data_IF_275836584428
#
_entry.id   IF_275836584428
#
_cell.length_a   1.000
_cell.length_b   1.000
_cell.length_c   1.000
_cell.angle_alpha   90.00
_cell.angle_beta   90.00
_cell.angle_gamma   90.00
#
_symmetry.space_group_name_H-M   'P 1'
#
loop_
_entity.id
_entity.type
_entity.pdbx_description
1 polymer ?
#
# COMPACT_ATOMS: atom_id res chain seq x y z
N UNK A 1 -4.86 -25.78 0.64
CA UNK A 1 -4.96 -25.10 0.78
C UNK A 1 -3.39 -23.93 0.17
N UNK A 2 -3.20 -23.60 -0.93
CA UNK A 2 -1.90 -22.50 -0.79
C UNK A 2 -2.15 -21.05 -0.33
N UNK A 3 -1.54 -20.96 0.62
CA UNK A 3 -1.10 -19.38 1.78
C UNK A 3 -0.24 -18.88 0.51
N UNK A 4 -1.16 -18.01 -0.31
CA UNK A 4 -0.58 -17.44 -1.46
C UNK A 4 0.42 -15.90 -0.96
N UNK A 5 1.46 -16.28 -0.75
CA UNK A 5 2.90 -15.49 0.34
C UNK A 5 2.99 -14.16 -1.18
N UNK A 6 2.84 -12.92 -1.06
CA UNK A 6 3.75 -12.39 -1.94
C UNK A 6 4.81 -13.03 -2.74
N UNK A 7 5.37 -12.35 -3.76
CA UNK A 7 6.60 -12.71 -4.39
C UNK A 7 7.38 -12.18 -3.09
N UNK A 8 9.08 -12.68 -3.36
CA UNK A 8 10.03 -12.36 -2.70
C UNK A 8 10.00 -10.60 -2.68
N UNK A 9 10.46 -9.71 -2.27
CA UNK A 9 11.23 -8.42 -2.82
C UNK A 9 9.50 -7.52 -3.35
N UNK A 10 8.74 -8.26 -2.96
CA UNK A 10 7.33 -7.27 -2.85
C UNK A 10 6.54 -7.45 -2.03
N UNK A 11 5.56 -6.07 -1.86
CA UNK A 11 4.59 -6.04 -0.25
C UNK A 11 3.61 -6.08 -1.34
N UNK A 12 2.31 -6.33 -0.30
CA UNK A 12 0.90 -5.97 -0.56
C UNK A 12 0.47 -4.31 -0.66
N UNK A 13 -0.42 -4.39 -0.98
CA UNK A 13 -0.68 -2.54 -0.96
C UNK A 13 -0.62 -2.11 0.27
N UNK A 14 -1.49 -3.05 1.13
CA UNK A 14 -1.52 -2.70 2.31
C UNK A 14 -0.21 -2.76 3.41
N UNK A 15 0.73 -3.26 2.81
CA UNK A 15 2.07 -3.54 3.33
C UNK A 15 3.14 -2.11 3.39
N UNK A 16 2.63 -1.77 1.68
CA UNK A 16 2.61 -0.52 1.40
C UNK A 16 3.19 0.56 1.69
N UNK A 17 1.37 1.17 2.01
CA UNK A 17 0.68 1.77 2.41
C UNK A 17 1.04 2.25 4.09
N UNK A 18 0.82 0.68 4.87
CA UNK A 18 1.61 1.21 6.35
C UNK A 18 3.50 1.22 6.45
N UNK A 19 3.94 1.24 5.19
CA UNK A 19 5.16 1.08 4.89
C UNK A 19 5.61 2.75 4.99
N UNK A 20 5.26 3.45 3.99
CA UNK A 20 5.39 4.79 3.29
C UNK A 20 4.21 5.86 4.65
N UNK A 21 3.50 5.07 4.99
CA UNK A 21 2.37 6.16 6.16
C UNK A 21 1.10 7.05 5.41
N UNK A 22 1.19 6.29 3.84
CA UNK A 22 0.13 6.59 3.06
C UNK A 22 -1.26 6.35 3.20
N UNK A 23 -2.53 7.18 2.57
CA UNK A 23 -3.94 6.51 2.41
C UNK A 23 -3.89 6.35 1.39
N UNK A 24 -5.24 5.25 0.89
CA UNK A 24 -5.51 4.60 -0.71
C UNK A 24 -5.50 5.47 -1.02
N UNK A 25 -5.99 7.33 -1.11
CA UNK A 25 -5.75 7.84 -2.09
C UNK A 25 -4.98 7.61 -2.82
N UNK A 26 -3.81 8.35 -1.94
CA UNK A 26 -2.17 8.55 -2.18
C UNK A 26 -1.84 7.48 -2.92
N UNK A 27 -2.10 6.38 -2.14
CA UNK A 27 -1.34 4.97 -3.40
C UNK A 27 -1.70 5.41 -4.43
N UNK A 28 -3.70 5.75 -4.31
CA UNK A 28 -3.97 5.33 -6.03
C UNK A 28 -3.16 6.30 -6.52
N UNK A 29 -2.92 7.32 -6.19
CA UNK A 29 -1.93 8.62 -6.95
C UNK A 29 -0.64 8.27 -7.12
N UNK A 30 -0.01 7.77 -6.71
CA UNK A 30 1.18 6.97 -7.25
C UNK A 30 1.51 5.94 -7.97
N UNK A 31 0.19 5.15 -7.54
CA UNK A 31 0.22 4.02 -8.74
C UNK A 31 -0.15 4.87 -10.45
N UNK A 32 -1.20 5.82 -10.42
CA UNK A 32 -1.67 6.94 -11.63
C UNK A 32 -0.10 7.36 -12.36
N UNK A 33 0.75 7.88 -11.01
CA UNK A 33 1.85 8.86 -11.52
C UNK A 33 3.19 7.77 -11.72
N UNK A 34 3.07 6.54 -11.70
CA UNK A 34 3.85 5.09 -11.91
C UNK A 34 5.27 5.51 -10.92
N UNK A 35 4.95 6.32 -9.53
CA UNK A 35 6.16 5.91 -8.52
C UNK A 35 6.22 5.05 -7.93
N UNK A 36 5.45 4.16 -7.86
CA UNK A 36 5.80 2.38 -7.16
C UNK A 36 5.65 1.87 -8.69
N UNK A 37 6.27 1.08 -8.25
CA UNK A 37 6.76 -0.05 -9.39
C UNK A 37 5.51 -1.53 -9.18
N UNK A 38 4.92 -1.45 -9.84
CA UNK A 38 3.71 -2.30 -9.59
C UNK A 38 3.75 -4.58 -10.10
N UNK A 39 3.73 -4.75 -10.13
CA UNK A 39 4.53 -5.86 -10.14
C UNK A 39 2.49 -7.12 -10.11
N UNK A 40 2.46 -8.00 -11.22
CA UNK A 40 1.05 -8.79 -11.18
C UNK A 40 1.27 -10.04 -11.30
N UNK A 41 1.31 -10.74 -10.52
CA UNK A 41 1.38 -12.11 -10.20
C UNK A 41 0.37 -12.94 -9.57
N UNK A 42 -0.12 -14.02 -10.94
CA UNK A 42 -1.45 -14.85 -10.37
C UNK A 42 -2.54 -14.11 -10.34
N UNK A 43 -2.96 -12.86 -10.95
CA UNK A 43 -4.25 -12.03 -11.02
C UNK A 43 -3.89 -11.06 -9.90
N UNK A 44 -3.21 -11.10 -8.61
CA UNK A 44 -2.61 -10.08 -7.87
C UNK A 44 -1.91 -8.99 -8.31
N UNK A 45 -2.05 -7.73 -8.22
CA UNK A 45 -0.99 -6.66 -7.56
C UNK A 45 0.04 -6.58 -6.96
N UNK A 46 0.89 -6.83 -6.56
CA UNK A 46 1.63 -6.17 -5.55
C UNK A 46 2.75 -5.32 -5.94
N UNK A 47 3.97 -4.64 -5.02
CA UNK A 47 4.57 -3.28 -5.18
C UNK A 47 5.86 -3.56 -5.10
N UNK A 48 6.43 -3.47 -5.66
CA UNK A 48 8.21 -4.08 -5.41
C UNK A 48 8.68 -3.07 -4.17
N UNK A 49 9.51 -3.79 -3.52
CA UNK A 49 9.89 -3.37 -2.01
C UNK A 49 10.90 -2.47 -2.42
N UNK A 50 11.56 -2.61 -3.26
CA UNK A 50 12.98 -1.38 -4.18
C UNK A 50 12.29 -0.42 -3.84
N UNK A 51 11.09 0.06 -5.07
CA UNK A 51 10.49 1.04 -5.49
C UNK A 51 9.97 1.50 -3.94
N UNK A 52 9.65 1.22 -3.47
CA UNK A 52 9.21 1.21 -2.10
C UNK A 52 10.04 2.20 -1.10
N UNK A 53 11.04 1.73 -1.01
CA UNK A 53 12.42 1.67 -0.03
C UNK A 53 13.16 3.42 -0.66
N UNK A 54 13.15 3.37 -2.27
CA UNK A 54 13.42 4.44 -2.70
C UNK A 54 12.46 5.78 -2.66
N UNK A 55 11.69 5.27 -2.91
CA UNK A 55 10.51 6.24 -2.50
C UNK A 55 10.22 6.87 -1.12
N UNK A 56 10.64 6.12 0.02
CA UNK A 56 10.70 6.72 1.14
C UNK A 56 12.02 7.18 1.42
N UNK A 57 13.38 6.96 1.19
CA UNK A 57 14.37 7.33 0.96
C UNK A 57 14.00 8.78 0.47
N UNK A 58 13.55 9.16 -0.67
CA UNK A 58 13.67 10.58 -1.39
C UNK A 58 12.38 11.62 -0.84
N UNK A 59 11.63 10.65 0.13
CA UNK A 59 10.63 11.64 0.98
C UNK A 59 10.26 11.17 2.34
N UNK A 60 11.48 11.57 3.18
CA UNK A 60 11.73 10.98 4.18
C UNK A 60 10.82 12.56 5.30
N UNK A 61 9.84 11.96 5.24
CA UNK A 61 8.85 13.19 6.45
C UNK A 61 6.97 12.39 6.12
N UNK A 62 6.63 11.51 5.30
CA UNK A 62 5.12 11.55 5.67
C UNK A 62 5.78 10.77 7.10
N UNK A 63 5.51 11.06 8.07
CA UNK A 63 4.73 10.25 9.43
C UNK A 63 3.85 9.04 8.90
N UNK A 64 3.85 8.03 9.72
CA UNK A 64 3.34 6.74 9.64
C UNK A 64 1.84 7.19 10.06
N UNK A 65 1.33 7.72 9.10
CA UNK A 65 -0.60 7.55 9.32
C UNK A 65 -1.18 6.20 10.12
N UNK A 66 -0.75 6.54 11.60
CA UNK A 66 -1.47 5.96 12.44
C UNK A 66 -2.83 5.27 12.41
N UNK A 67 -3.34 4.52 11.35
CA UNK A 67 -4.52 4.08 11.06
C UNK A 67 -5.02 3.75 12.19
N UNK A 68 -5.63 4.01 13.26
CA UNK A 68 -6.33 3.09 14.17
C UNK A 68 -7.42 1.99 13.37
N UNK A 69 -7.30 0.85 13.70
CA UNK A 69 -8.20 -0.20 12.99
C UNK A 69 -9.81 0.03 12.88
N UNK A 70 -10.37 1.29 14.12
CA UNK A 70 -11.46 1.84 14.25
C UNK A 70 -11.87 2.58 13.30
N UNK A 71 -11.30 3.76 12.62
CA UNK A 71 -11.64 4.73 11.61
C UNK A 71 -11.29 4.13 10.15
N UNK A 72 -10.68 2.55 10.24
CA UNK A 72 -11.07 2.28 8.51
C UNK A 72 -12.52 1.65 8.75
N UNK A 73 -13.00 0.82 9.45
CA UNK A 73 -14.10 0.03 9.56
C UNK A 73 -15.35 1.01 9.46
N UNK A 74 -15.09 2.40 9.92
CA UNK A 74 -16.59 3.64 9.92
C UNK A 74 -16.18 3.64 8.34
N UNK A 75 -15.22 4.13 7.99
CA UNK A 75 -15.48 4.35 6.56
C UNK A 75 -15.84 3.14 5.42
N UNK A 76 -15.80 1.47 5.47
CA UNK A 76 -16.05 1.08 4.89
C UNK A 76 -17.39 0.43 4.93
N UNK A 77 -18.15 0.68 6.30
CA UNK A 77 -19.70 0.31 6.85
C UNK A 77 -20.44 1.67 6.68
N UNK A 78 -19.89 2.51 6.75
CA UNK A 78 -20.81 3.88 7.05
C UNK A 78 -21.65 4.09 5.50
N UNK A 79 -21.44 4.19 4.38
CA UNK A 79 -22.11 4.00 3.32
C UNK A 79 -23.39 3.07 3.06
N UNK A 80 -23.73 2.30 4.66
CA UNK A 80 -25.12 1.34 4.60
C UNK A 80 -25.99 2.23 5.43
N UNK A 81 -26.53 3.51 4.54
CA UNK A 81 -27.56 3.90 5.19
C UNK A 81 -28.64 4.40 4.00
#
# INVERSE_FOLDING_TARGET
MSLWNPPPDCLTLFQTMKKLGINYEEMKRLRRTRQLEEVSVGGRVYISSGSVDKYSAEHPGKMPIIIRPEEMLHKILGDYN
#
